data_IF_616635427215
#
_entry.id   IF_616635427215
#
_cell.length_a   1.000
_cell.length_b   1.000
_cell.length_c   1.000
_cell.angle_alpha   90.00
_cell.angle_beta   90.00
_cell.angle_gamma   90.00
#
_symmetry.space_group_name_H-M   'P 1'
#
loop_
_entity.id
_entity.type
_entity.pdbx_description
1 polymer ?
#
# COMPACT_ATOMS: atom_id res chain seq x y z
N UNK A 1 -15.27 8.38 49.18
CA UNK A 1 -13.92 9.00 48.86
C UNK A 1 -13.67 8.93 47.40
N UNK A 2 -13.74 9.66 46.70
CA UNK A 2 -13.79 9.63 45.12
C UNK A 2 -12.49 9.67 44.47
N UNK A 3 -12.38 8.28 44.01
CA UNK A 3 -10.65 8.13 43.68
C UNK A 3 -10.16 9.09 42.45
N UNK A 4 -9.52 9.71 42.20
CA UNK A 4 -8.90 10.69 41.26
C UNK A 4 -8.60 9.20 40.03
N UNK A 5 -9.24 9.11 39.05
CA UNK A 5 -9.17 8.68 37.85
C UNK A 5 -8.41 8.93 36.99
N UNK A 6 -7.53 9.00 36.16
CA UNK A 6 -6.69 9.78 35.08
C UNK A 6 -7.15 8.50 33.77
N UNK A 7 -7.56 8.68 33.26
CA UNK A 7 -8.07 8.22 31.88
C UNK A 7 -6.80 8.49 31.02
N UNK A 8 -5.78 7.48 30.04
CA UNK A 8 -4.76 7.28 29.21
C UNK A 8 -5.69 6.93 27.61
N UNK A 9 -5.39 7.71 26.78
CA UNK A 9 -6.18 7.34 24.99
C UNK A 9 -4.83 7.16 24.21
N UNK A 10 -4.33 5.68 24.08
CA UNK A 10 -3.49 5.24 22.66
C UNK A 10 -4.39 5.85 21.50
N UNK A 11 -4.00 6.15 20.99
CA UNK A 11 -4.45 6.17 19.22
C UNK A 11 -3.07 5.72 18.43
N UNK A 12 -3.44 4.63 17.93
CA UNK A 12 -2.42 3.91 16.88
C UNK A 12 -2.80 4.40 15.59
N UNK A 13 -2.31 5.03 15.21
CA UNK A 13 -3.12 5.61 13.90
C UNK A 13 -2.19 5.15 12.40
N UNK A 14 -3.64 3.52 12.14
CA UNK A 14 -3.48 3.23 10.96
C UNK A 14 -4.52 2.61 11.07
N UNK A 15 -4.91 1.89 11.90
CA UNK A 15 -6.27 0.99 11.58
C UNK A 15 -6.98 1.20 13.18
N UNK A 16 -7.88 1.56 13.29
CA UNK A 16 -8.80 2.28 14.88
C UNK A 16 -9.28 1.25 15.51
N UNK A 17 -8.13 0.40 16.37
CA UNK A 17 -8.34 -0.19 17.49
C UNK A 17 -8.47 0.90 18.69
N UNK A 18 -9.30 0.90 19.63
CA UNK A 18 -9.26 2.10 20.52
C UNK A 18 -9.77 0.90 21.87
N UNK A 19 -8.17 1.20 22.46
CA UNK A 19 -8.13 0.84 24.07
C UNK A 19 -8.28 1.54 25.02
N UNK A 20 -8.88 1.90 26.03
CA UNK A 20 -9.36 2.99 26.99
C UNK A 20 -8.99 2.34 28.45
N UNK A 21 -7.96 2.40 29.11
CA UNK A 21 -7.50 1.77 30.00
C UNK A 21 -6.73 3.16 31.53
N UNK A 22 -7.61 3.11 32.37
CA UNK A 22 -7.21 3.64 33.69
C UNK A 22 -6.90 2.89 34.56
N UNK A 23 -5.51 3.20 35.57
CA UNK A 23 -4.96 3.06 36.63
C UNK A 23 -5.79 3.08 37.72
N UNK A 24 -6.00 2.15 38.60
CA UNK A 24 -7.26 1.95 40.09
C UNK A 24 -6.21 1.58 40.51
N UNK A 25 -6.38 2.23 42.00
CA UNK A 25 -5.92 1.93 43.52
C UNK A 25 -6.68 0.39 43.79
N UNK A 26 -5.99 -0.87 44.11
CA UNK A 26 -6.12 -1.77 44.56
C UNK A 26 -6.13 -1.81 46.12
N UNK A 27 -6.87 -2.05 46.78
CA UNK A 27 -6.97 -2.94 48.37
C UNK A 27 -5.56 -4.16 48.48
N UNK A 28 -5.13 -4.70 47.78
CA UNK A 28 -3.87 -5.61 47.81
C UNK A 28 -2.76 -4.72 48.30
N UNK A 29 -2.05 -4.84 49.63
CA UNK A 29 -0.98 -4.66 50.20
C UNK A 29 -0.19 -4.67 48.77
N UNK A 30 -0.03 -5.89 48.42
CA UNK A 30 1.04 -6.75 47.42
C UNK A 30 1.59 -6.21 46.04
N UNK A 31 -0.10 -5.09 45.40
CA UNK A 31 -0.55 -4.71 44.52
C UNK A 31 -1.38 -3.72 44.23
N UNK A 32 -1.14 -2.06 44.95
CA UNK A 32 -1.70 -1.44 45.26
C UNK A 32 -2.45 -0.64 44.11
N UNK A 33 -1.53 -1.35 42.76
CA UNK A 33 -2.21 -0.11 41.69
C UNK A 33 -2.31 -1.46 40.71
N UNK A 34 -3.45 -1.25 40.12
CA UNK A 34 -4.05 -1.84 39.21
C UNK A 34 -4.48 -1.56 37.63
N UNK A 35 -4.02 -1.85 36.18
CA UNK A 35 -4.53 -1.02 34.91
C UNK A 35 -5.62 -1.92 35.06
N UNK A 36 -6.96 -1.12 35.08
CA UNK A 36 -8.23 -1.30 34.38
C UNK A 36 -8.72 -1.02 33.12
N UNK A 37 -8.87 -1.89 32.34
CA UNK A 37 -9.29 -2.07 30.78
C UNK A 37 -11.32 -1.19 30.86
N UNK A 38 -10.85 0.09 30.20
CA UNK A 38 -12.64 0.42 30.59
C UNK A 38 -13.72 0.39 28.96
N UNK A 39 -12.47 0.86 27.87
CA UNK A 39 -13.13 0.17 26.52
C UNK A 39 -12.25 -0.73 25.92
N UNK A 40 -12.59 -1.53 25.17
CA UNK A 40 -12.02 -2.51 24.12
C UNK A 40 -13.16 -2.51 23.32
N UNK A 41 -12.49 -1.51 21.60
CA UNK A 41 -13.24 -1.06 20.70
C UNK A 41 -11.82 -2.15 19.73
N UNK A 42 -12.21 -3.39 19.43
CA UNK A 42 -11.01 -4.12 18.77
C UNK A 42 -11.98 -4.29 17.17
N UNK A 43 -12.69 -4.04 16.79
CA UNK A 43 -13.28 -4.50 15.48
C UNK A 43 -12.99 -2.93 14.72
N UNK A 44 -12.48 -3.12 13.40
CA UNK A 44 -12.56 -1.95 12.30
C UNK A 44 -13.82 -1.36 12.75
N UNK A 45 -14.28 -0.05 12.66
CA UNK A 45 -15.80 0.90 12.23
C UNK A 45 -15.89 1.16 11.28
N UNK A 46 -15.44 0.34 10.40
CA UNK A 46 -15.85 0.29 9.45
C UNK A 46 -15.74 -0.97 8.40
N UNK A 47 -17.04 -1.38 7.81
CA UNK A 47 -17.11 -3.39 6.78
C UNK A 47 -15.86 -3.18 5.77
N UNK A 48 -14.67 -3.87 6.79
CA UNK A 48 -14.04 -4.55 5.40
C UNK A 48 -14.23 -5.24 4.69
N UNK A 49 -14.73 -4.66 3.18
CA UNK A 49 -14.86 -5.48 2.21
C UNK A 49 -13.50 -5.71 1.29
N UNK A 50 -13.80 -6.80 0.85
CA UNK A 50 -12.68 -7.85 -0.35
C UNK A 50 -12.63 -6.98 -1.45
N UNK A 51 -13.79 -6.42 -1.80
CA UNK A 51 -13.67 -5.46 -2.59
C UNK A 51 -12.75 -4.04 -2.99
N UNK A 52 -12.87 -3.72 -1.22
CA UNK A 52 -12.03 -2.68 -0.93
C UNK A 52 -10.40 -3.20 -0.93
N UNK A 53 -10.21 -3.64 0.07
CA UNK A 53 -8.76 -4.60 0.12
C UNK A 53 -8.09 -4.85 -1.65
N UNK A 54 -9.02 -5.57 -2.52
CA UNK A 54 -8.55 -5.57 -3.72
C UNK A 54 -8.59 -4.67 -4.98
N UNK A 55 -9.33 -3.64 -4.61
CA UNK A 55 -8.80 -2.18 -5.37
C UNK A 55 -8.10 -1.38 -4.52
N UNK A 56 -7.26 -1.81 -3.60
CA UNK A 56 -5.73 -1.07 -3.01
C UNK A 56 -4.93 -0.79 -3.58
N UNK A 57 -4.39 0.38 -3.94
CA UNK A 57 -3.39 0.54 -5.31
C UNK A 57 -2.23 -0.58 -5.39
N UNK A 58 -1.83 -0.81 -3.66
CA UNK A 58 -0.94 -1.82 -3.79
C UNK A 58 -1.24 -3.11 -4.01
N UNK A 59 -2.41 -3.77 -4.23
CA UNK A 59 -3.16 -5.29 -4.76
C UNK A 59 -3.17 -5.14 -5.89
N UNK A 60 -3.73 -3.55 -7.11
CA UNK A 60 -4.01 -3.76 -8.25
C UNK A 60 -2.72 -4.01 -9.10
N UNK A 61 -1.73 -3.82 -8.73
CA UNK A 61 -0.68 -4.41 -9.77
C UNK A 61 0.22 -4.68 -8.23
N UNK A 62 0.03 -6.12 -8.88
CA UNK A 62 1.44 -6.93 -8.00
C UNK A 62 2.42 -7.57 -9.25
N UNK A 63 3.52 -7.36 -9.68
CA UNK A 63 4.00 -8.11 -10.79
C UNK A 63 5.47 -8.43 -10.31
N UNK A 64 5.80 -9.88 -10.20
CA UNK A 64 7.45 -10.16 -9.98
C UNK A 64 8.35 -9.83 -10.91
N UNK A 65 9.31 -9.98 -10.62
CA UNK A 65 10.09 -9.64 -11.79
C UNK A 65 10.21 -10.29 -13.52
N UNK A 66 9.91 -11.39 -13.30
CA UNK A 66 9.41 -12.20 -14.98
C UNK A 66 8.28 -11.57 -15.23
N UNK A 67 7.11 -11.34 -14.84
CA UNK A 67 5.82 -10.57 -15.22
C UNK A 67 6.01 -9.23 -15.96
N UNK A 68 6.96 -8.37 -14.99
CA UNK A 68 7.22 -7.00 -15.32
C UNK A 68 7.97 -7.28 -16.54
N UNK A 69 9.12 -7.92 -17.12
CA UNK A 69 9.76 -8.04 -18.27
C UNK A 69 8.88 -8.57 -19.25
N UNK A 70 7.95 -9.17 -19.24
CA UNK A 70 7.20 -9.51 -20.12
C UNK A 70 5.80 -8.19 -20.93
N UNK A 71 5.55 -7.75 -19.79
CA UNK A 71 4.88 -5.96 -19.62
C UNK A 71 5.50 -5.49 -20.52
N UNK A 72 7.05 -5.01 -19.92
CA UNK A 72 8.20 -4.00 -20.67
C UNK A 72 8.22 -5.14 -22.34
N UNK A 73 8.24 -6.11 -22.66
CA UNK A 73 8.30 -6.66 -23.81
C UNK A 73 7.16 -5.96 -24.36
N UNK A 74 5.75 -6.04 -24.23
CA UNK A 74 4.70 -5.82 -25.11
C UNK A 74 4.78 -4.50 -25.08
N UNK A 75 4.93 -3.60 -24.22
CA UNK A 75 5.53 -2.11 -24.57
C UNK A 75 6.01 -1.92 -25.63
N UNK A 76 7.65 -2.55 -25.45
CA UNK A 76 8.48 -2.58 -26.72
C UNK A 76 7.52 -3.19 -27.79
N UNK A 77 7.26 -4.08 -28.13
CA UNK A 77 6.63 -4.04 -29.32
C UNK A 77 4.99 -3.39 -29.80
N UNK A 78 4.59 -2.26 -29.17
CA UNK A 78 4.00 -1.25 -29.13
C UNK A 78 2.34 -1.99 -29.03
N UNK A 79 2.30 -2.55 -27.97
CA UNK A 79 0.93 -3.00 -27.59
C UNK A 79 0.26 -1.78 -26.95
N UNK A 80 -0.80 -1.47 -27.12
CA UNK A 80 -1.87 -0.37 -27.01
C UNK A 80 -1.54 -0.68 -25.46
N UNK A 81 -2.27 0.34 -24.63
CA UNK A 81 -2.06 0.26 -23.13
C UNK A 81 -3.55 -0.51 -22.35
N UNK A 82 -4.43 -0.71 -23.58
CA UNK A 82 -6.05 -1.33 -23.11
C UNK A 82 -5.11 -2.89 -23.55
N UNK A 83 -4.19 -3.14 -24.49
CA UNK A 83 -4.21 -4.37 -24.60
C UNK A 83 -3.33 -4.83 -23.56
N UNK A 84 -2.54 -4.21 -22.99
CA UNK A 84 -1.78 -4.26 -21.85
C UNK A 84 -2.60 -4.87 -20.57
N UNK A 85 -2.95 -3.52 -20.31
CA UNK A 85 -4.54 -4.00 -18.91
C UNK A 85 -4.78 -5.44 -18.99
N UNK A 86 -5.79 -5.74 -20.47
CA UNK A 86 -6.38 -6.91 -20.84
C UNK A 86 -5.57 -8.31 -20.86
N UNK A 87 -4.12 -8.32 -20.93
CA UNK A 87 -3.14 -9.37 -20.77
C UNK A 87 -3.08 -9.45 -19.21
N UNK A 88 -2.62 -8.25 -18.65
CA UNK A 88 -2.46 -8.46 -17.02
C UNK A 88 -3.62 -9.26 -16.08
N UNK A 89 -5.24 -8.77 -16.95
CA UNK A 89 -5.81 -9.56 -16.35
C UNK A 89 -6.05 -10.75 -16.38
N UNK A 90 -6.00 -11.31 -17.65
CA UNK A 90 -6.02 -12.81 -18.41
C UNK A 90 -5.45 -13.12 -17.66
N UNK A 91 -4.06 -13.07 -17.29
CA UNK A 91 -2.76 -13.62 -17.07
C UNK A 91 -1.84 -13.58 -15.61
N UNK A 92 -2.87 -12.89 -14.87
CA UNK A 92 -2.26 -12.35 -13.52
C UNK A 92 -3.60 -12.62 -12.57
N UNK A 93 -3.07 -12.66 -11.53
CA UNK A 93 -4.40 -12.50 -10.10
C UNK A 93 -4.25 -10.89 -9.93
N UNK A 94 -4.67 -9.82 -10.76
CA UNK A 94 -4.41 -8.81 -10.69
C UNK A 94 -5.41 -7.41 -11.49
N UNK A 95 -5.66 -6.65 -11.06
CA UNK A 95 -7.04 -5.91 -11.36
C UNK A 95 -6.53 -4.44 -11.56
N UNK A 96 -5.59 -4.11 -13.06
CA UNK A 96 -4.99 -2.85 -13.40
C UNK A 96 -5.88 -1.69 -14.00
N UNK A 97 -5.95 -1.22 -13.41
CA UNK A 97 -6.53 0.15 -14.29
C UNK A 97 -5.79 0.46 -15.49
N UNK A 98 -6.47 1.47 -16.00
CA UNK A 98 -5.66 2.26 -17.07
C UNK A 98 -4.14 3.20 -16.56
N UNK A 99 -4.75 3.78 -15.53
CA UNK A 99 -4.00 4.81 -14.83
C UNK A 99 -2.68 4.04 -14.10
N UNK A 100 -3.16 2.43 -13.96
CA UNK A 100 -1.85 1.90 -12.94
C UNK A 100 -1.11 1.67 -14.30
N UNK A 101 -1.54 0.87 -15.33
CA UNK A 101 -0.63 0.68 -16.48
C UNK A 101 0.25 2.09 -17.38
N UNK A 102 -0.51 3.16 -17.24
CA UNK A 102 -0.12 4.10 -17.39
C UNK A 102 1.31 4.63 -16.55
N UNK A 103 0.82 4.30 -15.34
CA UNK A 103 2.15 4.73 -14.38
C UNK A 103 3.29 3.91 -14.48
N UNK A 104 2.78 2.27 -14.92
CA UNK A 104 4.15 1.19 -14.71
C UNK A 104 5.22 1.84 -15.91
N UNK A 105 4.30 1.87 -17.76
CA UNK A 105 4.73 2.19 -18.75
C UNK A 105 5.96 3.70 -18.60
N UNK A 106 5.29 4.07 -17.86
CA UNK A 106 6.30 5.57 -17.07
C UNK A 106 7.42 5.24 -16.71
N UNK A 107 7.08 4.35 -15.48
CA UNK A 107 8.74 4.06 -14.59
C UNK A 107 9.78 2.89 -15.58
N UNK A 108 9.24 2.42 -16.64
CA UNK A 108 9.96 1.47 -17.20
C UNK A 108 10.73 2.36 -17.89
N UNK A 109 9.83 3.24 -18.53
CA UNK A 109 10.68 4.09 -19.73
C UNK A 109 11.94 4.75 -19.03
N UNK A 110 11.52 5.50 -17.30
CA UNK A 110 12.71 6.27 -16.61
C UNK A 110 13.75 5.59 -16.54
N UNK A 111 13.60 3.92 -16.13
CA UNK A 111 14.65 3.00 -15.77
C UNK A 111 15.80 2.90 -17.07
N UNK A 112 15.17 2.97 -18.01
CA UNK A 112 16.12 2.70 -19.18
C UNK A 112 16.74 3.88 -19.57
N UNK A 113 16.30 5.13 -19.29
CA UNK A 113 16.26 6.37 -19.30
C UNK A 113 18.03 6.53 -18.76
N UNK A 114 17.95 6.01 -17.20
CA UNK A 114 18.51 5.70 -15.90
C UNK A 114 19.74 5.03 -16.14
N UNK A 115 18.93 3.88 -16.87
CA UNK A 115 20.26 2.63 -17.17
C UNK A 115 21.11 2.80 -18.46
N UNK A 116 20.93 4.35 -20.10
CA UNK A 116 21.08 4.62 -20.86
C UNK A 116 23.07 5.85 -20.71
N UNK A 117 24.08 5.29 -20.94
CA UNK A 117 24.83 6.28 -21.01
C UNK A 117 24.81 7.38 -21.89
N UNK A 118 25.24 8.72 -21.69
CA UNK A 118 24.88 9.73 -22.30
C UNK A 118 25.11 9.35 -24.22
N UNK A 119 24.03 9.51 -24.65
CA UNK A 119 24.74 9.32 -26.01
C UNK A 119 24.98 10.50 -26.97
N UNK A 120 26.21 10.33 -27.31
CA UNK A 120 26.75 11.64 -28.31
C UNK A 120 26.14 11.95 -29.41
N UNK A 121 25.58 13.00 -29.44
CA UNK A 121 24.59 13.75 -30.17
C UNK A 121 25.91 13.71 -31.63
N UNK A 122 25.72 12.44 -32.47
CA UNK A 122 26.40 12.61 -34.14
C UNK A 122 25.62 13.06 -34.95
N UNK A 123 26.19 14.52 -35.23
CA UNK A 123 25.24 15.50 -36.12
C UNK A 123 26.13 15.51 -37.40
N UNK A 124 26.06 14.20 -38.06
CA UNK A 124 27.20 14.31 -39.49
C UNK A 124 26.06 14.80 -40.72
N UNK A 125 26.15 16.53 -40.67
CA UNK A 125 25.60 17.04 -41.79
C UNK A 125 26.32 16.21 -43.33
N UNK A 126 25.79 15.70 -44.02
CA UNK A 126 26.56 15.67 -45.30
C UNK A 126 26.25 16.84 -46.34
N UNK A 127 27.75 17.27 -46.91
CA UNK A 127 27.45 18.29 -47.36
C UNK A 127 27.30 17.93 -49.04
#
# INVERSE_FOLDING_TARGET
MLGRSSVLTLVLVWFLVQINACVQISDSEAKPFAVRITRCQLEHNHRLHENSFRAHPARRVVLNDGELRTVNALRKYGAKKTGIVKYMRDQYDSNPNSQDVHNLVRKLKARELKGRPPQARNGLKNG
#
